data_IF_338698780906
#
_entry.id   IF_338698780906
#
_cell.length_a   1.000
_cell.length_b   1.000
_cell.length_c   1.000
_cell.angle_alpha   90.00
_cell.angle_beta   90.00
_cell.angle_gamma   90.00
#
_symmetry.space_group_name_H-M   'P 1'
#
loop_
_entity.id
_entity.type
_entity.pdbx_description
1 polymer ?
#
# COMPACT_ATOMS: atom_id res chain seq x y z
N UNK A 1 3.97 -18.89 19.47
CA UNK A 1 5.36 -18.73 18.76
C UNK A 1 5.09 -18.48 17.38
N UNK A 2 5.88 -17.62 16.93
CA UNK A 2 5.81 -17.19 15.87
C UNK A 2 7.50 -17.27 14.34
N UNK A 3 6.96 -16.87 13.73
CA UNK A 3 8.31 -17.82 12.87
C UNK A 3 8.26 -16.84 11.82
N UNK A 4 9.73 -16.20 11.44
CA UNK A 4 10.37 -15.21 10.66
C UNK A 4 9.83 -15.68 8.87
N UNK A 5 9.32 -16.50 8.57
CA UNK A 5 8.45 -17.18 7.36
C UNK A 5 7.35 -16.60 7.33
N UNK A 6 6.63 -16.17 8.30
CA UNK A 6 5.12 -16.42 8.02
C UNK A 6 4.57 -14.73 8.49
N UNK A 7 6.05 -13.62 8.67
CA UNK A 7 5.54 -12.04 8.10
C UNK A 7 5.87 -11.57 6.93
N UNK A 8 5.99 -10.30 7.27
CA UNK A 8 6.04 -9.23 6.07
C UNK A 8 7.53 -9.44 5.76
N UNK A 9 7.72 -9.70 4.58
CA UNK A 9 9.47 -10.25 4.02
C UNK A 9 9.54 -8.69 3.39
N UNK A 10 10.34 -7.74 3.64
CA UNK A 10 10.71 -6.83 3.18
C UNK A 10 12.45 -6.95 2.84
N UNK A 11 12.95 -7.14 1.51
CA UNK A 11 14.13 -7.03 1.07
C UNK A 11 14.96 -5.70 1.62
N UNK A 12 16.14 -5.55 2.33
CA UNK A 12 16.91 -4.87 2.37
C UNK A 12 17.24 -3.92 0.99
N UNK A 13 17.59 -4.37 -0.15
CA UNK A 13 17.57 -4.01 -1.35
C UNK A 13 16.41 -4.69 -2.41
N UNK A 14 16.16 -3.55 -3.28
CA UNK A 14 15.41 -4.60 -4.68
C UNK A 14 16.02 -5.89 -5.10
N UNK A 15 14.85 -7.03 -5.38
CA UNK A 15 15.42 -8.10 -5.29
C UNK A 15 15.00 -9.27 -6.13
N UNK A 16 15.45 -10.16 -6.60
CA UNK A 16 14.59 -10.63 -7.60
C UNK A 16 14.11 -12.05 -5.97
N UNK A 17 13.00 -13.01 -6.31
CA UNK A 17 12.16 -13.68 -5.67
C UNK A 17 12.94 -14.70 -4.84
N UNK A 18 12.94 -15.07 -3.86
CA UNK A 18 13.80 -15.79 -2.87
C UNK A 18 15.40 -15.10 -2.95
N UNK A 19 15.70 -14.32 -3.30
CA UNK A 19 17.53 -13.86 -3.37
C UNK A 19 17.96 -12.16 -2.75
N UNK A 20 17.18 -12.57 -1.91
CA UNK A 20 17.40 -11.02 -1.03
C UNK A 20 17.36 -11.06 0.19
N UNK A 21 17.70 -10.45 1.09
CA UNK A 21 18.11 -10.51 2.95
C UNK A 21 17.19 -9.50 3.05
N UNK A 22 16.19 -10.43 4.43
CA UNK A 22 15.21 -9.89 5.06
C UNK A 22 15.38 -8.71 5.91
N UNK A 23 14.97 -7.78 6.19
CA UNK A 23 15.08 -6.52 7.35
C UNK A 23 14.72 -7.15 8.65
N UNK A 24 16.07 -6.81 9.21
CA UNK A 24 15.85 -7.13 10.68
C UNK A 24 15.79 -9.02 10.81
N UNK A 25 16.07 -9.73 9.79
CA UNK A 25 16.24 -11.15 9.89
C UNK A 25 17.72 -11.45 9.57
N UNK A 26 18.65 -12.35 10.36
CA UNK A 26 19.52 -12.81 10.64
C UNK A 26 19.82 -13.49 9.11
N UNK A 27 20.65 -13.63 8.13
CA UNK A 27 20.89 -14.60 7.54
C UNK A 27 20.75 -15.97 7.46
N UNK A 28 20.06 -17.22 6.93
CA UNK A 28 20.16 -18.46 7.80
C UNK A 28 18.76 -18.36 8.96
N UNK A 29 18.01 -16.93 9.05
CA UNK A 29 17.20 -17.16 10.25
C UNK A 29 15.57 -17.00 9.45
N UNK A 30 15.52 -17.28 8.35
CA UNK A 30 14.47 -17.01 7.48
C UNK A 30 13.08 -17.48 8.02
N UNK A 31 13.57 -19.25 8.49
CA UNK A 31 12.29 -19.94 8.83
C UNK A 31 12.76 -20.09 10.31
N UNK A 32 13.29 -19.43 10.95
CA UNK A 32 13.76 -19.71 12.68
C UNK A 32 12.11 -19.20 13.27
N UNK A 33 11.86 -20.34 14.32
CA UNK A 33 10.58 -19.67 15.12
C UNK A 33 11.40 -18.45 16.42
N UNK A 34 10.90 -17.30 16.80
CA UNK A 34 11.15 -16.31 17.39
C UNK A 34 9.84 -15.81 18.45
N UNK A 35 10.31 -15.09 19.43
CA UNK A 35 8.85 -14.57 20.42
C UNK A 35 8.53 -13.66 19.93
N UNK A 36 7.17 -13.24 20.17
CA UNK A 36 5.78 -12.18 19.82
C UNK A 36 6.59 -10.90 19.88
N UNK A 37 7.40 -10.74 21.29
CA UNK A 37 8.11 -9.31 21.06
C UNK A 37 9.10 -8.87 20.09
N UNK A 38 9.85 -9.75 19.59
CA UNK A 38 10.62 -10.23 18.81
C UNK A 38 9.97 -9.86 16.90
N UNK A 39 8.98 -10.31 16.80
CA UNK A 39 8.10 -10.68 15.57
C UNK A 39 7.53 -9.46 15.34
N UNK A 40 6.67 -8.62 16.61
CA UNK A 40 5.95 -7.25 16.35
C UNK A 40 7.18 -6.02 16.54
N UNK A 41 8.26 -6.67 17.01
CA UNK A 41 9.52 -5.47 16.99
C UNK A 41 9.76 -5.15 15.70
N UNK A 42 10.28 -6.14 14.72
CA UNK A 42 10.77 -5.67 13.32
C UNK A 42 9.47 -5.40 12.88
N UNK A 43 8.27 -5.49 12.91
CA UNK A 43 7.10 -4.70 12.30
C UNK A 43 7.33 -3.22 12.80
N UNK A 44 8.04 -2.82 14.06
CA UNK A 44 7.55 -1.64 14.36
C UNK A 44 9.40 -0.96 13.75
N UNK A 45 10.28 -1.39 13.68
CA UNK A 45 11.24 -1.38 12.84
C UNK A 45 10.96 -0.97 11.49
N UNK A 46 9.80 -1.74 10.98
CA UNK A 46 9.92 -1.27 9.51
C UNK A 46 8.98 0.14 8.99
N UNK A 47 8.31 0.09 10.21
CA UNK A 47 7.42 1.30 9.90
C UNK A 47 7.90 2.49 10.34
N UNK A 48 9.28 2.27 11.18
CA UNK A 48 10.15 3.45 11.34
C UNK A 48 10.95 3.84 10.38
N UNK A 49 11.41 2.66 10.09
CA UNK A 49 12.41 2.75 8.21
C UNK A 49 11.92 3.13 7.11
N UNK A 50 10.12 3.48 7.10
CA UNK A 50 9.17 3.91 6.44
C UNK A 50 9.19 2.25 5.05
N UNK A 51 9.77 1.19 5.36
CA UNK A 51 9.18 0.31 4.72
C UNK A 51 7.58 -0.27 4.43
N UNK A 52 7.07 -0.16 4.59
CA UNK A 52 5.41 -0.50 5.37
C UNK A 52 4.71 0.85 4.78
N UNK A 53 5.41 1.91 4.15
CA UNK A 53 4.47 3.02 3.90
C UNK A 53 4.15 3.13 2.76
N UNK A 54 2.73 3.01 2.33
CA UNK A 54 1.93 3.56 1.10
C UNK A 54 1.79 1.51 0.84
N UNK A 55 1.85 0.88 1.72
CA UNK A 55 0.65 -0.39 1.56
C UNK A 55 0.34 -1.06 2.76
N UNK A 56 1.11 -1.70 3.79
CA UNK A 56 0.10 -2.40 4.87
C UNK A 56 -0.08 -1.36 5.89
N UNK A 57 1.07 -0.74 6.31
CA UNK A 57 0.57 0.98 6.87
C UNK A 57 1.05 2.15 6.41
N UNK A 58 0.66 3.21 7.32
CA UNK A 58 1.02 4.53 6.84
C UNK A 58 0.49 4.81 5.54
N UNK A 59 -0.38 4.92 4.98
CA UNK A 59 -1.12 4.60 3.23
C UNK A 59 -0.98 6.40 2.97
N UNK A 60 -0.51 6.68 1.66
CA UNK A 60 -0.35 8.00 1.58
C UNK A 60 -1.57 8.45 1.24
N UNK A 61 -2.08 9.87 0.86
CA UNK A 61 -2.95 10.60 0.42
C UNK A 61 -2.97 10.29 -0.72
N UNK A 62 -4.00 10.32 -1.45
CA UNK A 62 -4.68 9.74 -2.86
C UNK A 62 -3.49 11.00 -3.89
N UNK A 63 -3.82 12.16 -4.01
CA UNK A 63 -2.70 13.26 -4.15
C UNK A 63 -1.43 12.71 -4.45
N UNK A 64 -0.90 12.40 -3.51
CA UNK A 64 0.50 11.77 -3.52
C UNK A 64 0.70 10.20 -4.29
N UNK A 65 -0.50 9.60 -4.85
CA UNK A 65 -0.76 8.29 -5.42
C UNK A 65 -0.08 8.86 -6.62
N UNK A 66 -0.28 9.51 -7.33
CA UNK A 66 0.15 10.14 -8.71
C UNK A 66 1.55 10.83 -9.20
N UNK A 67 2.13 10.83 -8.00
CA UNK A 67 3.49 11.73 -7.87
C UNK A 67 4.38 10.80 -8.26
N UNK A 68 5.56 11.16 -9.16
CA UNK A 68 6.73 10.27 -9.09
C UNK A 68 7.41 9.82 -8.07
N UNK A 69 7.93 8.84 -7.78
CA UNK A 69 9.17 9.01 -6.86
C UNK A 69 10.34 9.54 -6.73
N UNK A 70 11.00 9.77 -5.62
CA UNK A 70 12.58 10.67 -6.09
C UNK A 70 12.86 9.68 -7.05
N UNK A 71 13.14 10.32 -7.85
CA UNK A 71 14.65 9.41 -9.04
C UNK A 71 13.98 8.26 -9.97
N UNK A 72 12.38 8.85 -10.03
CA UNK A 72 11.36 8.03 -11.19
C UNK A 72 10.64 8.50 -11.51
N UNK A 73 11.21 9.84 -12.14
CA UNK A 73 10.64 11.11 -12.36
C UNK A 73 10.27 10.34 -13.99
N UNK A 74 9.48 10.35 -14.92
CA UNK A 74 9.75 9.86 -16.31
C UNK A 74 10.45 10.99 -17.27
N UNK A 75 10.86 10.51 -18.34
CA UNK A 75 11.52 11.44 -19.40
C UNK A 75 10.35 12.69 -20.06
N UNK A 76 11.13 13.58 -19.56
CA UNK A 76 9.97 14.74 -20.49
C UNK A 76 10.20 14.18 -21.98
N UNK A 77 8.14 14.21 -22.29
CA UNK A 77 7.47 13.90 -23.54
C UNK A 77 7.06 12.36 -23.19
N UNK A 78 7.37 11.14 -22.48
CA UNK A 78 6.56 10.65 -21.23
C UNK A 78 4.73 11.10 -21.37
N UNK A 79 3.90 10.31 -22.21
CA UNK A 79 2.47 10.17 -21.96
C UNK A 79 2.18 9.51 -20.70
N UNK A 80 2.18 10.18 -19.47
CA UNK A 80 1.84 9.51 -18.49
C UNK A 80 0.31 9.36 -18.18
N UNK A 81 -0.46 7.94 -18.38
CA UNK A 81 -2.36 8.17 -18.09
C UNK A 81 -2.30 8.61 -17.09
N UNK A 82 -3.43 9.43 -17.44
CA UNK A 82 -3.79 10.09 -15.93
C UNK A 82 -4.11 8.81 -14.77
N UNK A 83 -3.63 9.18 -13.69
CA UNK A 83 -3.70 8.23 -12.57
C UNK A 83 -4.48 7.90 -12.20
N UNK A 84 -5.72 7.66 -11.18
CA UNK A 84 -6.44 7.16 -10.32
C UNK A 84 -7.54 8.10 -10.39
N UNK A 85 -8.58 8.21 -11.12
CA UNK A 85 -9.50 9.71 -11.35
C UNK A 85 -10.44 9.11 -10.77
N UNK A 86 -10.43 10.33 -9.38
CA UNK A 86 -11.92 10.17 -8.75
C UNK A 86 -13.65 10.47 -9.88
N UNK A 87 -13.29 9.00 -10.12
CA UNK A 87 -14.99 8.88 -11.15
C UNK A 87 -16.05 9.46 -9.86
N UNK A 88 -15.70 10.77 -8.82
CA UNK A 88 -16.85 10.80 -7.96
C UNK A 88 -17.89 11.86 -9.54
N UNK A 89 -19.17 11.66 -9.53
CA UNK A 89 -19.78 12.41 -10.05
C UNK A 89 -19.89 13.60 -9.68
N UNK A 90 -20.04 14.71 -11.11
CA UNK A 90 -19.72 15.93 -10.82
C UNK A 90 -20.82 16.41 -9.87
N UNK A 91 -20.47 17.31 -8.49
CA UNK A 91 -20.68 18.02 -7.79
C UNK A 91 -22.45 18.60 -8.44
N UNK A 92 -22.14 19.29 -9.88
CA UNK A 92 -23.47 19.66 -10.75
C UNK A 92 -24.03 18.92 -11.13
N UNK A 93 -23.72 17.38 -11.28
CA UNK A 93 -24.59 16.17 -11.52
C UNK A 93 -25.60 16.14 -11.02
N UNK A 94 -25.27 16.06 -9.43
CA UNK A 94 -25.95 15.64 -8.11
C UNK A 94 -27.29 16.60 -8.18
N UNK A 95 -27.46 18.19 -9.30
CA UNK A 95 -28.61 18.49 -9.04
C UNK A 95 -28.99 18.19 -10.01
N UNK A 96 -29.11 17.33 -10.99
CA UNK A 96 -29.55 16.88 -12.61
C UNK A 96 -30.76 15.58 -12.18
N UNK A 97 -31.22 14.90 -10.39
CA UNK A 97 -31.45 14.22 -10.18
C UNK A 97 -33.07 14.57 -9.86
N UNK A 98 -34.46 14.69 -10.90
CA UNK A 98 -35.69 15.18 -10.85
C UNK A 98 -35.87 13.76 -9.45
N UNK A 99 -36.50 14.05 -8.34
CA UNK A 99 -36.91 13.52 -7.54
C UNK A 99 -38.35 12.61 -7.76
N UNK A 100 -38.36 11.01 -8.71
CA UNK A 100 -39.64 10.44 -8.33
C UNK A 100 -39.31 9.46 -7.53
N UNK A 101 -39.85 9.80 -6.38
CA UNK A 101 -39.75 8.41 -5.45
C UNK A 101 -40.53 7.30 -6.12
N UNK A 102 -40.01 5.99 -5.68
CA UNK A 102 -40.55 4.82 -6.36
C UNK A 102 -41.35 4.90 -5.11
N UNK A 103 -43.08 4.53 -6.22
CA UNK A 103 -44.02 4.36 -5.14
C UNK A 103 -44.03 2.80 -5.07
N UNK A 104 -44.42 2.44 -3.64
CA UNK A 104 -44.53 1.32 -3.11
C UNK A 104 -46.15 0.93 -3.65
N UNK A 105 -46.15 -0.27 -3.75
CA UNK A 105 -47.13 -0.96 -4.78
C UNK A 105 -47.87 -1.60 -3.21
N UNK A 106 -49.63 -0.58 -2.88
CA UNK A 106 -50.10 -1.57 -1.44
C UNK A 106 -50.26 -2.24 -1.25
N UNK A 107 -50.78 -3.15 -0.42
CA UNK A 107 -51.20 -4.30 -0.05
C UNK A 107 -52.69 -4.49 -0.35
#
# INVERSE_FOLDING_TARGET
>A
MFNNAYGQQECLTPSAPGQCQQFGVEPGQENADVTARQWLGRYIDMYRDGRLKGGLLAQLPQQQLGEPMPGTAPPPGTNIPQGLSQYLPDPADALSEPGAAPTLPSP
#
